data_IF_447186916771
#
_entry.id   IF_447186916771
#
_cell.length_a   1.000
_cell.length_b   1.000
_cell.length_c   1.000
_cell.angle_alpha   90.00
_cell.angle_beta   90.00
_cell.angle_gamma   90.00
#
_symmetry.space_group_name_H-M   'P 1'
#
loop_
_entity.id
_entity.type
_entity.pdbx_description
1 polymer ?
#
# COMPACT_ATOMS: atom_id res chain seq x y z
N UNK A 1 41.61 8.49 -0.59
CA UNK A 1 39.53 8.79 0.11
C UNK A 1 38.58 9.35 -0.17
N UNK A 2 37.92 9.57 -1.50
CA UNK A 2 37.14 11.09 -1.25
C UNK A 2 35.78 10.90 -0.84
N UNK A 3 35.56 11.80 0.48
CA UNK A 3 34.96 12.26 0.86
C UNK A 3 33.06 11.86 -0.23
N UNK A 4 31.87 11.20 0.78
CA UNK A 4 31.18 10.56 -0.21
C UNK A 4 30.07 12.44 -0.52
N UNK A 5 30.61 13.66 0.20
CA UNK A 5 30.32 14.77 0.21
C UNK A 5 30.33 15.58 -1.35
N UNK A 6 31.39 15.04 -2.00
CA UNK A 6 32.20 16.03 -3.02
C UNK A 6 31.62 15.01 -4.43
N UNK A 7 30.55 14.55 -4.54
CA UNK A 7 29.92 13.79 -5.55
C UNK A 7 29.10 15.01 -6.59
N UNK A 8 29.77 14.96 -7.82
CA UNK A 8 29.51 15.78 -8.96
C UNK A 8 27.76 16.07 -9.30
N UNK A 9 27.66 17.45 -9.16
CA UNK A 9 26.04 17.08 -9.31
C UNK A 9 25.70 16.55 -10.83
N UNK A 10 26.17 16.51 -11.40
CA UNK A 10 25.91 15.45 -12.75
C UNK A 10 25.64 14.07 -12.07
N UNK A 11 26.87 13.88 -11.52
CA UNK A 11 26.91 12.45 -10.81
C UNK A 11 24.99 12.17 -9.70
N UNK A 12 25.09 13.03 -9.34
CA UNK A 12 23.75 13.04 -8.37
C UNK A 12 22.63 12.83 -9.21
N UNK A 13 22.74 13.92 -9.96
CA UNK A 13 21.37 13.57 -11.25
C UNK A 13 21.32 12.51 -11.73
N UNK A 14 22.12 12.07 -12.30
CA UNK A 14 22.10 10.69 -12.82
C UNK A 14 21.64 9.60 -12.05
N UNK A 15 22.17 9.59 -11.17
CA UNK A 15 21.78 8.46 -9.47
C UNK A 15 20.21 8.86 -9.14
N UNK A 16 19.75 9.97 -9.27
CA UNK A 16 18.59 10.36 -9.21
C UNK A 16 17.74 9.89 -10.17
N UNK A 17 17.84 10.19 -11.67
CA UNK A 17 16.62 9.07 -12.69
C UNK A 17 17.21 8.17 -12.81
N UNK A 18 18.50 7.49 -12.35
CA UNK A 18 18.89 6.16 -12.60
C UNK A 18 17.63 4.79 -11.54
N UNK A 19 17.44 5.59 -10.36
CA UNK A 19 17.22 4.98 -9.26
C UNK A 19 15.47 5.27 -10.02
N UNK A 20 14.61 6.69 -10.18
CA UNK A 20 13.20 6.48 -10.73
C UNK A 20 12.84 5.63 -11.87
N UNK A 21 13.94 5.62 -13.30
CA UNK A 21 13.60 4.72 -14.24
C UNK A 21 14.02 3.25 -13.39
N UNK A 22 14.82 2.88 -12.95
CA UNK A 22 14.87 1.38 -12.41
C UNK A 22 13.87 1.24 -11.35
N UNK A 23 12.72 1.45 -10.51
CA UNK A 23 11.96 2.05 -9.79
C UNK A 23 10.52 1.27 -10.80
N UNK A 24 10.54 2.26 -11.75
CA UNK A 24 9.76 2.19 -12.75
C UNK A 24 9.53 0.55 -13.06
N UNK A 25 11.03 0.81 -13.87
CA UNK A 25 10.72 -0.39 -14.90
C UNK A 25 10.84 -2.10 -13.74
N UNK A 26 11.13 -2.22 -12.51
CA UNK A 26 10.96 -3.21 -11.90
C UNK A 26 9.47 -2.96 -11.05
N UNK A 27 8.86 -4.41 -11.96
CA UNK A 27 7.26 -4.43 -11.31
C UNK A 27 7.89 -4.66 -9.79
N UNK A 28 6.73 -3.68 -9.08
CA UNK A 28 6.83 -4.33 -7.24
C UNK A 28 7.36 -5.67 -6.79
N UNK A 29 8.29 -6.03 -6.04
CA UNK A 29 8.25 -6.91 -5.05
C UNK A 29 6.52 -7.06 -5.06
N UNK A 30 6.38 -8.64 -5.87
CA UNK A 30 5.14 -9.21 -4.94
C UNK A 30 5.06 -9.11 -3.07
N UNK A 31 4.91 -8.19 -3.05
CA UNK A 31 4.48 -8.30 -1.60
C UNK A 31 3.33 -9.42 -1.70
N UNK A 32 3.76 -9.79 -0.66
CA UNK A 32 2.31 -10.91 -0.59
C UNK A 32 0.65 -10.64 -0.88
N UNK A 33 0.22 -10.68 -1.67
CA UNK A 33 -0.85 -10.40 -2.46
C UNK A 33 -2.28 -10.25 -1.80
N UNK A 34 -1.87 -9.88 -0.32
CA UNK A 34 -3.54 -9.28 -0.41
C UNK A 34 -4.68 -8.39 -1.13
N UNK A 35 -5.15 -9.67 -1.85
CA UNK A 35 -6.14 -8.91 -2.70
C UNK A 35 -7.92 -8.68 -2.09
N UNK A 36 -8.38 -7.39 -1.97
CA UNK A 36 -9.88 -7.11 -1.03
C UNK A 36 -10.24 -7.48 -2.17
N UNK A 37 -11.03 -9.25 -2.21
CA UNK A 37 -12.05 -9.55 -3.17
C UNK A 37 -13.33 -9.29 -3.02
N UNK A 38 -13.82 -8.64 -1.59
CA UNK A 38 -15.09 -8.26 -1.62
C UNK A 38 -14.87 -7.00 -0.07
N UNK A 39 -15.97 -5.39 -0.62
CA UNK A 39 -16.02 -5.12 0.47
C UNK A 39 -17.91 -4.97 0.79
N UNK A 40 -18.09 -5.52 1.57
CA UNK A 40 -19.81 -4.99 1.99
C UNK A 40 -19.78 -4.78 2.93
N UNK A 41 -20.40 -2.91 3.18
CA UNK A 41 -21.23 -2.22 4.63
C UNK A 41 -22.81 -2.23 4.46
N UNK A 42 -23.18 -2.09 5.54
CA UNK A 42 -24.73 -2.50 6.17
C UNK A 42 -24.42 -1.63 7.30
N UNK A 43 -25.93 -0.67 6.80
CA UNK A 43 -26.15 0.32 7.58
C UNK A 43 -27.32 0.14 8.65
N UNK A 44 -27.61 -0.13 9.85
CA UNK A 44 -28.32 -0.71 10.16
C UNK A 44 -29.03 0.58 11.86
N UNK A 45 -30.17 1.18 11.59
CA UNK A 45 -30.85 2.27 12.56
C UNK A 45 -30.92 1.57 14.10
N UNK A 46 -31.13 1.52 14.50
CA UNK A 46 -31.07 0.60 16.18
C UNK A 46 -30.98 1.99 17.34
N UNK A 47 -31.16 1.72 18.28
CA UNK A 47 -31.59 2.53 19.31
C UNK A 47 -30.78 1.59 20.34
N UNK A 48 -29.43 2.68 21.41
CA UNK A 48 -28.59 1.91 22.26
C UNK A 48 -28.82 3.24 23.18
N UNK A 49 -29.10 3.02 24.56
CA UNK A 49 -29.03 4.06 25.62
C UNK A 49 -30.34 4.61 25.40
N UNK A 50 -31.35 4.32 24.86
CA UNK A 50 -32.45 5.68 24.44
C UNK A 50 -32.05 6.96 23.49
N UNK A 51 -30.62 6.50 23.03
CA UNK A 51 -30.49 7.66 21.55
C UNK A 51 -30.64 6.41 20.29
N UNK A 52 -31.03 6.93 19.29
CA UNK A 52 -31.03 6.81 17.71
C UNK A 52 -30.20 6.81 17.43
N UNK A 53 -29.31 5.56 16.77
CA UNK A 53 -27.69 5.48 16.56
C UNK A 53 -27.93 4.63 15.11
N UNK A 54 -26.76 4.98 14.05
CA UNK A 54 -26.91 4.19 12.99
C UNK A 54 -25.74 3.41 13.06
N UNK A 55 -25.98 2.12 13.37
CA UNK A 55 -24.82 0.69 13.36
C UNK A 55 -24.21 0.51 11.96
N UNK A 56 -22.91 1.38 11.73
CA UNK A 56 -22.60 0.60 10.61
C UNK A 56 -21.44 -0.61 10.74
N UNK A 57 -21.67 -1.36 10.15
CA UNK A 57 -20.86 -2.68 9.91
C UNK A 57 -20.13 -2.97 8.74
N UNK A 58 -18.93 -3.05 8.68
CA UNK A 58 -18.06 -3.46 7.13
C UNK A 58 -17.40 -5.03 7.15
N UNK A 59 -18.15 -5.88 6.09
CA UNK A 59 -17.22 -6.87 5.89
C UNK A 59 -16.26 -6.62 5.28
N UNK A 60 -15.07 -7.21 5.44
CA UNK A 60 -14.30 -7.30 4.20
C UNK A 60 -13.28 -8.43 4.32
N UNK A 61 -13.48 -9.26 2.94
CA UNK A 61 -12.97 -10.52 2.62
C UNK A 61 -11.59 -10.16 1.76
N UNK A 62 -10.88 -11.12 2.12
CA UNK A 62 -9.33 -11.06 1.80
C UNK A 62 -8.95 -12.04 1.02
N UNK A 63 -8.15 -12.22 -0.14
CA UNK A 63 -7.60 -13.94 -0.23
C UNK A 63 -5.85 -13.18 -0.14
N UNK A 64 -5.70 -14.10 0.59
CA UNK A 64 -3.84 -14.14 0.49
C UNK A 64 -3.18 -15.09 -0.19
N UNK A 65 -2.47 -14.97 -1.48
CA UNK A 65 -2.16 -16.15 -1.94
C UNK A 65 -0.28 -16.08 -1.35
N UNK A 66 -0.40 -17.68 -0.75
CA UNK A 66 0.93 -18.02 -0.61
C UNK A 66 1.41 -18.42 -1.75
N UNK A 67 2.77 -17.83 -2.04
CA UNK A 67 3.44 -18.62 -2.78
C UNK A 67 3.96 -20.24 -2.08
N UNK A 68 3.21 -21.06 -1.86
CA UNK A 68 4.38 -21.96 -1.59
C UNK A 68 5.12 -22.85 -3.13
N UNK A 69 6.13 -22.83 -2.39
CA UNK A 69 7.44 -23.24 -3.51
C UNK A 69 7.01 -24.35 -4.44
#
# INVERSE_FOLDING_TARGET
MKDPKDIPISRAVGRFFGHIVHAIAKPAPADTATRVVSKTSSETPTEIAGQKVVLRKTTIEEVEFRSDQ
#
